data_IF_157266155723
#
_entry.id   IF_157266155723
#
_cell.length_a   1.000
_cell.length_b   1.000
_cell.length_c   1.000
_cell.angle_alpha   90.00
_cell.angle_beta   90.00
_cell.angle_gamma   90.00
#
_symmetry.space_group_name_H-M   'P 1'
#
loop_
_entity.id
_entity.type
_entity.pdbx_description
1 polymer ?
#
# COMPACT_ATOMS: atom_id res chain seq x y z
N UNK A 1 -10.69 -6.71 -6.28
CA UNK A 1 -11.05 -6.88 -5.53
C UNK A 1 -10.56 -7.66 -4.46
N UNK A 2 -9.62 -7.98 -3.88
CA UNK A 2 -8.47 -9.10 -3.11
C UNK A 2 -8.47 -8.23 -2.27
N UNK A 3 -7.62 -6.88 -3.08
CA UNK A 3 -6.60 -5.73 -2.09
C UNK A 3 -8.14 -4.61 -1.63
N UNK A 4 -8.87 -4.53 -1.59
CA UNK A 4 -9.84 -3.38 -1.02
C UNK A 4 -10.13 -3.95 0.49
N UNK A 5 -10.44 -5.39 0.27
CA UNK A 5 -10.37 -6.07 1.70
C UNK A 5 -9.31 -5.80 2.56
N UNK A 6 -8.56 -5.57 2.09
CA UNK A 6 -7.03 -5.64 2.77
C UNK A 6 -7.07 -4.59 3.72
N UNK A 7 -7.42 -3.66 2.79
CA UNK A 7 -7.35 -2.19 3.22
C UNK A 7 -8.32 -1.68 4.48
N UNK A 8 -9.43 -2.62 4.02
CA UNK A 8 -10.65 -2.42 4.88
C UNK A 8 -10.71 -2.69 6.53
N UNK A 9 -10.02 -4.32 6.01
CA UNK A 9 -9.59 -4.98 7.05
C UNK A 9 -8.48 -4.46 8.01
N UNK A 10 -7.79 -3.81 7.46
CA UNK A 10 -6.29 -3.12 8.32
C UNK A 10 -6.90 -1.43 8.83
N UNK A 11 -7.74 -1.08 8.07
CA UNK A 11 -8.95 0.31 8.48
C UNK A 11 -9.22 0.30 9.71
N UNK A 12 -9.99 -0.97 9.56
CA UNK A 12 -10.81 -1.63 10.85
C UNK A 12 -9.68 -2.06 12.20
N UNK A 13 -8.79 -2.73 12.15
CA UNK A 13 -7.97 -3.13 13.02
C UNK A 13 -6.94 -1.77 13.77
N UNK A 14 -6.95 -1.08 12.51
CA UNK A 14 -6.00 -0.01 13.14
C UNK A 14 -6.96 1.45 14.19
N UNK A 15 -8.19 0.72 14.10
CA UNK A 15 -9.29 1.50 14.66
C UNK A 15 -9.36 0.94 15.91
N UNK A 16 -9.59 -0.56 15.96
CA UNK A 16 -9.57 -1.62 17.20
C UNK A 16 -8.17 -1.10 18.07
N UNK A 17 -7.13 -1.20 17.43
CA UNK A 17 -5.98 -0.52 18.21
C UNK A 17 -6.01 0.48 18.88
N UNK A 18 -6.40 1.78 18.43
CA UNK A 18 -6.46 2.92 18.87
C UNK A 18 -7.93 2.76 19.73
N UNK A 19 -8.67 2.55 19.60
CA UNK A 19 -10.12 1.72 20.62
C UNK A 19 -8.97 1.50 22.30
N UNK A 20 -8.37 0.07 21.80
CA UNK A 20 -7.25 -0.50 23.14
C UNK A 20 -6.35 0.72 23.59
N UNK A 21 -5.81 1.46 22.78
CA UNK A 21 -4.89 2.63 23.73
C UNK A 21 -5.40 3.24 24.09
N UNK A 22 -6.90 4.13 23.51
CA UNK A 22 -7.78 4.76 24.87
C UNK A 22 -8.47 4.19 25.95
N UNK A 23 -8.47 2.64 26.11
CA UNK A 23 -9.04 1.79 26.72
C UNK A 23 -7.63 2.02 28.06
N UNK A 24 -6.69 1.64 27.97
CA UNK A 24 -5.42 1.48 28.37
C UNK A 24 -4.85 2.54 29.29
N UNK A 25 -5.29 3.92 28.33
CA UNK A 25 -4.84 4.96 29.44
C UNK A 25 -5.81 5.27 30.49
N UNK A 26 -7.25 4.81 30.20
CA UNK A 26 -8.64 5.38 31.05
C UNK A 26 -8.25 4.15 32.81
N UNK A 27 -7.65 3.02 32.12
CA UNK A 27 -7.51 2.06 33.47
C UNK A 27 -6.08 2.40 33.89
N UNK A 28 -5.17 2.78 33.19
CA UNK A 28 -3.94 3.68 34.04
C UNK A 28 -4.48 4.41 34.53
N UNK A 29 -5.39 5.30 34.74
CA UNK A 29 -5.70 6.21 35.13
C UNK A 29 -6.27 5.95 36.50
N UNK A 30 -6.91 5.37 36.53
CA UNK A 30 -7.58 4.62 37.34
C UNK A 30 -6.71 3.94 38.65
N UNK A 31 -5.88 3.06 37.75
CA UNK A 31 -4.68 1.88 39.02
C UNK A 31 -4.14 3.12 39.16
N UNK A 32 -3.69 4.19 38.55
CA UNK A 32 -2.89 5.48 39.74
C UNK A 32 -3.59 5.99 40.69
N UNK A 33 -4.68 6.50 40.63
CA UNK A 33 -5.20 6.50 41.91
C UNK A 33 -5.45 5.43 43.02
N UNK A 34 -5.35 3.73 42.49
CA UNK A 34 -5.53 2.86 43.54
C UNK A 34 -4.03 2.87 44.10
N UNK A 35 -3.29 3.61 43.62
CA UNK A 35 -1.52 3.20 44.00
C UNK A 35 -0.69 2.11 43.38
N UNK A 36 -1.38 1.42 42.72
CA UNK A 36 -1.10 -0.03 41.99
C UNK A 36 0.18 0.31 41.17
N UNK A 37 1.27 0.08 41.53
CA UNK A 37 2.62 0.56 40.53
C UNK A 37 2.94 -0.64 39.73
N UNK A 38 2.85 -1.70 40.28
CA UNK A 38 3.23 -2.96 38.97
C UNK A 38 2.03 -3.13 38.00
N UNK A 39 1.25 -3.20 38.01
CA UNK A 39 -0.22 -3.20 36.66
C UNK A 39 0.43 -1.72 36.11
N UNK A 40 0.43 -1.10 36.10
CA UNK A 40 0.77 0.42 35.46
C UNK A 40 2.23 0.18 34.63
N UNK A 41 3.16 -0.37 35.57
CA UNK A 41 4.46 -0.64 34.29
C UNK A 41 3.74 -1.76 33.44
N UNK A 42 3.26 -2.69 33.92
CA UNK A 42 2.99 -3.56 32.48
C UNK A 42 1.63 -2.93 31.32
N UNK A 43 0.54 -2.51 31.81
CA UNK A 43 -0.19 -1.72 30.90
C UNK A 43 0.81 -0.90 30.00
N UNK A 44 1.71 -0.10 30.70
CA UNK A 44 2.86 0.71 29.78
C UNK A 44 3.40 0.34 28.76
N UNK A 45 3.95 -0.41 29.41
CA UNK A 45 4.71 -1.65 27.92
C UNK A 45 3.87 -2.27 27.35
N UNK A 46 2.69 -2.36 27.16
CA UNK A 46 1.31 -3.18 26.25
C UNK A 46 1.41 -1.58 25.80
N UNK A 47 0.90 -0.51 26.31
CA UNK A 47 0.61 0.69 25.31
C UNK A 47 1.69 1.08 24.29
N UNK A 48 3.28 0.74 24.88
CA UNK A 48 4.22 1.11 23.93
C UNK A 48 4.37 0.00 22.79
N UNK A 49 3.85 -1.31 22.71
CA UNK A 49 3.55 -2.43 21.92
C UNK A 49 2.06 -1.68 21.24
N UNK A 50 1.20 -1.27 21.55
CA UNK A 50 0.29 -0.89 20.85
C UNK A 50 0.78 -0.46 19.83
N UNK A 51 0.63 1.36 20.32
CA UNK A 51 1.31 2.21 19.79
C UNK A 51 2.12 1.70 18.37
N UNK A 52 3.28 1.01 18.87
CA UNK A 52 4.44 0.99 17.77
C UNK A 52 3.94 0.30 16.77
N UNK A 53 2.72 -0.98 16.75
CA UNK A 53 1.80 -1.58 16.04
C UNK A 53 1.21 -0.88 15.21
N UNK A 54 0.23 0.45 15.68
CA UNK A 54 -0.75 1.44 14.89
C UNK A 54 0.11 2.21 14.34
N UNK A 55 1.37 2.64 15.01
CA UNK A 55 2.28 3.79 13.76
C UNK A 55 2.82 2.41 12.24
N UNK A 56 3.19 1.07 12.47
CA UNK A 56 3.39 0.30 11.66
C UNK A 56 2.28 0.34 10.54
N UNK A 57 1.06 -0.09 11.05
CA UNK A 57 -0.36 -0.20 10.16
C UNK A 57 -0.49 1.29 9.47
N UNK A 58 -0.16 2.59 10.09
CA UNK A 58 -0.95 3.34 9.53
C UNK A 58 0.31 3.56 8.67
N UNK A 59 1.87 3.48 8.71
CA UNK A 59 2.26 3.98 7.53
C UNK A 59 2.03 2.98 6.42
N UNK A 60 1.98 1.62 6.72
CA UNK A 60 1.40 0.39 5.68
C UNK A 60 0.22 1.38 4.95
N UNK A 61 -0.97 1.74 5.61
CA UNK A 61 -1.99 2.21 4.81
C UNK A 61 -1.63 3.59 3.93
N UNK A 62 -0.76 4.48 4.87
CA UNK A 62 -0.34 5.78 4.16
C UNK A 62 0.78 5.32 3.01
N UNK A 63 1.89 4.95 2.72
CA UNK A 63 2.00 4.04 1.61
C UNK A 63 1.38 3.34 0.44
N UNK A 64 0.44 3.05 0.72
CA UNK A 64 -0.77 2.42 -0.04
C UNK A 64 -1.85 3.18 -0.23
N UNK A 65 -2.10 4.29 0.19
CA UNK A 65 -3.35 5.25 0.21
C UNK A 65 -3.86 5.46 -0.96
N UNK A 66 -2.63 5.74 -2.04
CA UNK A 66 -2.34 5.18 -3.76
C UNK A 66 -3.10 4.51 -3.83
N UNK A 67 -4.10 3.52 -3.98
CA UNK A 67 -4.57 2.58 -4.93
C UNK A 67 -4.43 0.92 -3.85
N UNK A 68 -5.49 0.52 -3.42
CA UNK A 68 -5.67 -0.50 -3.20
C UNK A 68 -5.66 -1.85 -4.54
N UNK A 69 -6.02 -1.55 -5.08
CA UNK A 69 -6.59 -2.15 -6.41
C UNK A 69 -5.20 -3.11 -7.32
N UNK A 70 -3.68 -1.91 -7.60
CA UNK A 70 -3.06 -2.24 -7.92
C UNK A 70 -1.55 -1.78 -7.21
N UNK A 71 -0.80 -3.20 -6.49
CA UNK A 71 0.28 -2.66 -6.17
C UNK A 71 1.42 -2.95 -7.14
N UNK A 72 1.42 -1.21 -6.69
CA UNK A 72 2.60 -0.98 -7.51
C UNK A 72 3.68 -1.29 -7.76
N UNK A 73 4.23 -1.92 -6.41
CA UNK A 73 5.01 -2.84 -6.10
C UNK A 73 5.39 -4.25 -6.60
N UNK A 74 4.51 -4.47 -7.05
CA UNK A 74 4.23 -5.89 -7.76
C UNK A 74 4.44 -6.28 -8.70
N UNK A 75 4.91 -4.80 -9.69
CA UNK A 75 5.17 -4.75 -11.16
C UNK A 75 6.71 -4.93 -10.78
N UNK A 76 7.60 -4.09 -9.39
CA UNK A 76 8.94 -3.48 -9.27
C UNK A 76 9.71 -4.91 -9.11
N UNK A 77 10.94 -5.03 -10.04
CA UNK A 77 11.95 -5.73 -10.33
C UNK A 77 11.02 -7.09 -11.17
N UNK A 78 9.88 -7.08 -11.49
CA UNK A 78 9.63 -7.97 -12.20
C UNK A 78 10.36 -7.56 -14.31
N UNK A 79 10.54 -8.54 -14.46
CA UNK A 79 11.22 -8.29 -16.69
C UNK A 79 9.52 -7.80 -16.83
N UNK A 80 9.53 -6.74 -17.81
CA UNK A 80 8.46 -5.98 -18.83
C UNK A 80 7.86 -7.19 -19.54
N UNK A 81 8.46 -8.33 -20.03
CA UNK A 81 8.05 -9.16 -20.80
C UNK A 81 7.37 -9.76 -19.70
N UNK A 82 7.58 -9.97 -19.02
CA UNK A 82 6.28 -11.09 -17.76
C UNK A 82 4.94 -9.53 -17.21
N UNK A 83 5.29 -8.80 -17.43
CA UNK A 83 3.82 -7.96 -17.53
C UNK A 83 3.21 -8.28 -18.76
N UNK A 84 3.78 -8.55 -19.89
CA UNK A 84 3.23 -8.11 -21.26
C UNK A 84 2.46 -9.73 -20.97
N UNK A 85 3.15 -10.92 -20.56
CA UNK A 85 2.49 -11.96 -20.58
C UNK A 85 1.52 -12.03 -19.49
N UNK A 86 1.31 -11.56 -18.73
CA UNK A 86 0.00 -11.06 -17.30
C UNK A 86 -0.87 -10.37 -17.43
N UNK A 87 -1.16 -9.54 -18.43
CA UNK A 87 -1.88 -8.82 -18.58
C UNK A 87 -1.90 -8.26 -19.72
N UNK A 88 -1.11 -8.56 -20.65
CA UNK A 88 -1.23 -8.58 -22.27
C UNK A 88 -0.70 -7.25 -22.94
N UNK A 89 -0.78 -6.96 -24.05
CA UNK A 89 0.08 -6.04 -24.90
C UNK A 89 -0.25 -4.69 -24.49
N UNK A 90 1.17 -3.90 -24.39
CA UNK A 90 1.03 -2.73 -23.40
C UNK A 90 0.02 -1.44 -24.80
N UNK A 91 -0.01 -0.36 -24.34
CA UNK A 91 -0.90 0.73 -25.03
C UNK A 91 0.51 0.95 -25.61
N UNK A 92 1.74 1.47 -25.10
CA UNK A 92 2.79 1.89 -26.15
C UNK A 92 4.02 1.62 -24.71
N UNK A 93 5.08 1.43 -25.98
CA UNK A 93 6.64 1.10 -25.92
C UNK A 93 7.52 2.09 -26.20
N UNK A 94 8.39 2.42 -25.48
CA UNK A 94 9.45 3.12 -25.80
C UNK A 94 10.77 2.69 -25.13
N UNK A 95 11.67 2.37 -26.12
CA UNK A 95 12.80 1.67 -26.02
C UNK A 95 14.37 2.80 -26.64
N UNK A 96 14.77 2.78 -25.85
CA UNK A 96 16.12 3.69 -25.89
C UNK A 96 17.21 2.63 -26.80
N UNK A 97 17.89 3.50 -27.06
CA UNK A 97 19.54 2.57 -28.30
C UNK A 97 20.10 1.45 -26.99
N UNK A 98 20.05 1.94 -25.63
CA UNK A 98 20.87 0.92 -24.51
C UNK A 98 19.59 -0.22 -23.96
N UNK A 99 18.70 -0.20 -24.92
CA UNK A 99 17.39 -0.84 -24.67
C UNK A 99 16.66 -0.91 -22.94
N UNK A 100 17.40 0.47 -22.64
CA UNK A 100 16.12 0.89 -21.00
C UNK A 100 14.95 1.45 -21.66
N UNK A 101 14.23 1.84 -21.12
CA UNK A 101 12.99 3.09 -21.98
C UNK A 101 11.81 2.85 -20.72
N UNK A 102 10.32 3.18 -21.36
CA UNK A 102 9.13 3.02 -20.55
C UNK A 102 8.34 2.10 -21.17
N UNK A 103 7.27 1.79 -20.64
CA UNK A 103 5.95 1.09 -21.11
C UNK A 103 4.97 1.34 -20.56
N UNK A 104 3.78 1.51 -21.45
CA UNK A 104 2.74 2.23 -20.55
C UNK A 104 1.47 0.85 -21.05
N UNK A 105 0.67 0.47 -19.67
CA UNK A 105 -0.13 -0.33 -19.39
C UNK A 105 -1.48 0.14 -18.41
N UNK A 106 -2.66 -0.40 -19.90
CA UNK A 106 -4.11 0.21 -19.39
C UNK A 106 -4.50 -0.26 -18.12
N UNK A 107 -4.77 0.38 -16.97
CA UNK A 107 -5.32 0.13 -15.55
C UNK A 107 -6.43 -1.09 -16.23
N UNK A 108 -7.14 -0.53 -17.53
CA UNK A 108 -8.56 -1.77 -17.56
C UNK A 108 -8.20 -2.93 -17.64
N UNK A 109 -6.92 -3.54 -17.95
CA UNK A 109 -6.19 -4.43 -18.25
C UNK A 109 -5.97 -5.39 -16.98
N UNK A 110 -6.01 -4.37 -15.49
CA UNK A 110 -5.71 -5.06 -14.20
C UNK A 110 -7.08 -4.87 -13.39
N UNK A 111 -8.06 -4.35 -13.54
CA UNK A 111 -9.03 -3.80 -13.02
C UNK A 111 -10.70 -4.02 -13.79
N UNK A 112 -10.95 -4.65 -13.14
CA UNK A 112 -12.48 -5.42 -13.88
C UNK A 112 -13.12 -3.47 -14.04
N UNK A 113 -13.84 -3.45 -14.95
CA UNK A 113 -14.60 -2.05 -16.16
C UNK A 113 -15.70 -1.65 -15.13
N UNK A 114 -15.29 -2.21 -13.44
CA UNK A 114 -16.82 -1.42 -12.66
C UNK A 114 -16.43 -0.20 -11.86
N UNK A 115 -14.99 0.28 -11.99
CA UNK A 115 -14.62 0.54 -11.27
C UNK A 115 -13.71 2.08 -11.86
N UNK A 116 -13.98 3.25 -11.44
CA UNK A 116 -13.66 4.51 -11.71
C UNK A 116 -12.54 5.00 -11.67
N UNK A 117 -11.66 3.99 -12.24
CA UNK A 117 -10.30 4.85 -12.13
C UNK A 117 -9.79 6.00 -11.85
N UNK A 118 -8.93 6.71 -10.86
CA UNK A 118 -8.85 8.07 -11.24
C UNK A 118 -6.92 7.75 -11.81
N UNK A 119 -6.81 6.82 -12.17
CA UNK A 119 -5.74 6.15 -12.60
C UNK A 119 -5.69 5.30 -14.42
N UNK A 120 -5.99 5.74 -15.22
CA UNK A 120 -6.19 5.33 -16.24
C UNK A 120 -4.70 4.35 -16.92
N UNK A 121 -4.06 4.82 -16.97
CA UNK A 121 -2.49 4.55 -17.75
C UNK A 121 -1.09 4.18 -16.51
N UNK A 122 -0.63 3.24 -16.52
CA UNK A 122 0.85 3.07 -15.76
C UNK A 122 1.94 2.97 -16.89
N UNK A 123 2.41 3.80 -16.53
CA UNK A 123 4.61 4.10 -17.14
C UNK A 123 5.31 3.36 -15.88
N UNK A 124 5.75 2.60 -16.74
CA UNK A 124 6.59 1.66 -16.60
C UNK A 124 8.21 1.68 -17.00
N UNK A 125 9.26 2.67 -16.34
CA UNK A 125 10.16 2.46 -16.66
C UNK A 125 11.06 0.94 -16.66
N UNK A 126 11.96 0.78 -17.40
CA UNK A 126 12.43 -0.20 -17.13
C UNK A 126 14.17 -0.21 -17.91
N UNK A 127 15.18 -0.60 -16.91
CA UNK A 127 16.42 -1.04 -17.29
C UNK A 127 16.79 -2.01 -18.51
N UNK A 128 18.13 -2.06 -19.11
CA UNK A 128 18.45 -2.47 -20.10
C UNK A 128 18.19 -4.12 -19.99
N UNK A 129 17.90 -4.69 -19.01
CA UNK A 129 17.63 -6.30 -19.06
C UNK A 129 15.93 -6.33 -18.87
N UNK A 130 15.10 -5.08 -18.99
CA UNK A 130 13.72 -4.77 -19.25
C UNK A 130 13.37 -5.24 -17.51
N UNK A 131 14.20 -5.15 -16.55
CA UNK A 131 13.64 -5.00 -14.87
C UNK A 131 12.88 -3.46 -14.83
N UNK A 132 11.58 -3.90 -14.57
CA UNK A 132 11.17 -2.80 -14.28
C UNK A 132 11.40 -1.84 -13.20
N UNK A 133 12.00 -0.70 -12.75
CA UNK A 133 12.74 -0.20 -11.80
C UNK A 133 11.87 1.31 -11.26
N UNK A 134 10.70 1.54 -11.91
CA UNK A 134 10.47 2.69 -11.46
C UNK A 134 8.52 2.60 -12.13
N UNK A 135 7.34 2.66 -11.73
CA UNK A 135 6.13 2.34 -11.64
C UNK A 135 5.53 3.68 -11.37
N UNK A 136 4.66 4.33 -12.40
CA UNK A 136 4.05 5.69 -12.23
C UNK A 136 2.83 5.60 -12.38
N UNK A 137 1.71 5.90 -12.17
CA UNK A 137 0.15 6.06 -12.36
C UNK A 137 0.19 7.65 -13.50
N UNK A 138 -0.32 7.34 -14.63
CA UNK A 138 -0.38 8.89 -15.36
C UNK A 138 -1.87 9.17 -15.83
N UNK A 139 -2.23 10.28 -15.69
CA UNK A 139 -3.57 10.57 -16.41
C UNK A 139 -3.70 10.17 -17.73
N UNK A 140 -4.67 10.18 -18.42
CA UNK A 140 -4.80 9.90 -20.00
C UNK A 140 -3.54 10.94 -20.95
N UNK A 141 -3.46 10.06 -21.58
CA UNK A 141 -2.66 10.73 -23.09
C UNK A 141 -3.66 11.23 -23.63
N UNK A 142 -3.57 12.83 -23.68
CA UNK A 142 -4.24 13.58 -24.33
C UNK A 142 -5.43 14.56 -23.67
N UNK A 143 -5.49 14.93 -22.25
CA UNK A 143 -6.45 15.64 -21.63
C UNK A 143 -5.43 17.26 -20.91
#
# INVERSE_FOLDING_TARGET
MRSAYIYIFLSIALFIFVLLTIGIIAINVSLKKRGNKKLIKKLSICMCLNILVSITLLLWLMSHRNYPEINDWSFLGKNIDQIEEEYGEFVFVQRNSNKSGYAILDTSKIVDHHIELSCQNYRMDFNSNGTITSVNCQRPLGG
#
